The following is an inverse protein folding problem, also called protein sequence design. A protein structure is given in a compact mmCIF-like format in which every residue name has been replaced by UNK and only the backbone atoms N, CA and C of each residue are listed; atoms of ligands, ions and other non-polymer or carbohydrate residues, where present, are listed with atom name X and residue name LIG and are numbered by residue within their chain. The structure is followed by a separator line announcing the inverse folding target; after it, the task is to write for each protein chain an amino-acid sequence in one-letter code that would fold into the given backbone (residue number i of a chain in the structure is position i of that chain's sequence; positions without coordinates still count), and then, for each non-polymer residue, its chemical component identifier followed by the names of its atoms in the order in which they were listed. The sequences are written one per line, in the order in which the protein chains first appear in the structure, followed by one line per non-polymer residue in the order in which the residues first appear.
data_IF_154766970398
#
_entry.id   IF_154766970398
#
_cell.length_a   1.000
_cell.length_b   1.000
_cell.length_c   1.000
_cell.angle_alpha   90.00
_cell.angle_beta   90.00
_cell.angle_gamma   90.00
#
_symmetry.space_group_name_H-M   'P 1'
#
loop_
_entity.id
_entity.type
_entity.pdbx_description
1 polymer ?
#
# COMPACT_ATOMS: atom_id res chain seq x y z
N UNK A 1 16.52 -1.94 -10.56
CA UNK A 1 15.64 -2.01 -11.36
C UNK A 1 15.68 -2.55 -12.79
N UNK A 2 15.19 -3.74 -12.98
CA UNK A 2 15.01 -4.26 -14.56
C UNK A 2 14.24 -3.44 -15.24
N UNK A 3 13.28 -2.58 -14.75
CA UNK A 3 13.05 -1.93 -16.38
C UNK A 3 13.31 -0.41 -16.19
N UNK A 4 14.22 -0.28 -15.60
CA UNK A 4 15.32 1.53 -15.95
C UNK A 4 14.79 1.93 -14.44
N UNK A 5 15.82 3.30 -14.79
CA UNK A 5 15.95 4.14 -13.00
C UNK A 5 15.23 5.48 -13.39
N UNK A 6 14.63 5.29 -14.49
CA UNK A 6 13.88 7.18 -15.10
C UNK A 6 12.37 6.99 -15.16
N UNK A 7 11.58 7.33 -13.94
CA UNK A 7 10.34 7.84 -13.89
C UNK A 7 9.48 8.79 -14.78
N UNK A 8 8.77 8.35 -15.58
CA UNK A 8 8.14 9.31 -16.59
C UNK A 8 6.73 9.20 -16.70
N UNK A 9 5.91 10.27 -17.00
CA UNK A 9 4.73 10.39 -16.74
C UNK A 9 3.78 10.68 -18.14
N UNK A 10 2.80 10.29 -18.43
CA UNK A 10 2.05 10.93 -19.50
C UNK A 10 0.75 10.59 -19.45
N UNK A 11 -0.02 11.44 -19.01
CA UNK A 11 -1.52 11.37 -18.34
C UNK A 11 -1.89 12.68 -19.54
N UNK A 12 -3.03 11.88 -19.76
CA UNK A 12 -4.24 12.77 -20.15
C UNK A 12 -6.08 12.55 -19.59
N UNK A 13 -6.68 13.98 -19.62
CA UNK A 13 -7.70 13.89 -18.44
C UNK A 13 -8.76 14.42 -19.78
N UNK A 14 -10.19 13.58 -20.10
CA UNK A 14 -10.66 14.20 -21.30
C UNK A 14 -11.94 14.32 -19.71
N UNK A 15 -12.64 15.67 -20.43
CA UNK A 15 -13.88 15.98 -19.22
C UNK A 15 -15.08 15.91 -20.77
N UNK A 16 -16.19 15.65 -20.31
CA UNK A 16 -17.28 16.12 -21.18
C UNK A 16 -18.56 16.39 -20.28
N UNK A 17 -18.97 18.06 -20.83
CA UNK A 17 -19.54 17.91 -19.92
C UNK A 17 -20.97 18.34 -20.37
N UNK A 18 -22.38 18.35 -19.80
CA UNK A 18 -23.46 18.23 -19.76
C UNK A 18 -24.36 18.90 -20.93
N UNK A 19 -23.13 19.56 -21.59
CA UNK A 19 -23.77 20.80 -22.26
C UNK A 19 -23.35 20.43 -23.92
N UNK A 20 -22.46 19.15 -23.67
CA UNK A 20 -21.69 18.61 -24.68
C UNK A 20 -19.97 18.94 -25.20
N UNK A 21 -19.78 20.25 -24.70
CA UNK A 21 -18.51 20.83 -24.66
C UNK A 21 -17.11 19.95 -24.40
N UNK A 22 -16.33 19.65 -24.56
CA UNK A 22 -15.47 18.93 -24.30
C UNK A 22 -13.85 19.68 -23.46
N UNK A 23 -13.31 19.23 -22.46
CA UNK A 23 -11.86 19.95 -22.31
C UNK A 23 -10.94 18.51 -22.38
N UNK A 24 -9.42 18.87 -22.54
CA UNK A 24 -8.65 17.99 -22.72
C UNK A 24 -7.28 18.55 -22.07
N UNK A 25 -6.90 17.92 -20.37
CA UNK A 25 -5.71 18.27 -19.79
C UNK A 25 -4.57 16.76 -20.31
N UNK A 26 -3.60 17.45 -20.63
CA UNK A 26 -2.23 16.61 -20.75
C UNK A 26 -1.47 17.59 -19.97
N UNK A 27 -0.39 16.11 -19.50
CA UNK A 27 0.84 16.63 -18.74
C UNK A 27 1.81 17.43 -19.70
N UNK A 28 2.49 18.44 -18.97
CA UNK A 28 3.20 19.57 -19.75
C UNK A 28 3.72 19.95 -19.06
N UNK A 29 5.40 20.73 -19.27
CA UNK A 29 5.98 21.50 -18.73
C UNK A 29 5.57 22.76 -17.62
N UNK A 30 4.28 22.80 -17.09
CA UNK A 30 3.24 23.37 -16.29
C UNK A 30 3.17 22.61 -14.85
N UNK A 31 2.93 21.51 -14.86
CA UNK A 31 2.78 20.69 -13.79
C UNK A 31 4.03 20.47 -12.98
N UNK A 32 3.74 20.51 -11.55
CA UNK A 32 4.64 20.36 -10.90
C UNK A 32 4.37 18.87 -10.22
N UNK A 33 6.02 18.53 -9.48
CA UNK A 33 6.10 17.47 -8.89
C UNK A 33 6.25 17.37 -7.89
N UNK A 34 6.51 16.52 -7.15
CA UNK A 34 7.52 16.57 -6.02
C UNK A 34 7.66 15.08 -5.56
N UNK A 35 8.66 14.63 -4.96
CA UNK A 35 9.38 13.16 -4.19
C UNK A 35 9.24 13.12 -2.28
N UNK A 36 8.77 14.41 -1.90
CA UNK A 36 8.82 14.06 -0.49
C UNK A 36 7.85 13.74 0.14
N UNK A 37 6.50 13.21 -0.32
CA UNK A 37 5.40 13.02 -0.30
C UNK A 37 5.28 11.89 0.99
N UNK A 38 4.01 11.74 1.48
CA UNK A 38 3.40 10.77 2.50
C UNK A 38 4.36 9.30 2.31
N UNK A 39 3.98 8.70 1.06
CA UNK A 39 4.62 7.39 0.98
C UNK A 39 6.38 7.62 0.22
N UNK A 40 6.88 7.08 1.32
CA UNK A 40 8.44 6.80 0.94
C UNK A 40 8.89 6.06 0.34
N UNK A 41 8.46 4.54 0.22
CA UNK A 41 8.69 3.55 -0.31
C UNK A 41 7.24 2.90 -0.65
N UNK A 42 7.15 2.42 -2.01
CA UNK A 42 5.83 1.36 -2.25
C UNK A 42 6.49 0.45 -3.38
N UNK A 43 6.36 -1.25 -2.74
CA UNK A 43 6.11 -2.05 -4.38
C UNK A 43 5.39 -2.86 -3.71
N UNK A 44 4.53 -3.19 -4.87
CA UNK A 44 3.28 -4.13 -4.83
C UNK A 44 3.68 -5.77 -4.36
N UNK A 45 4.70 -6.01 -3.70
CA UNK A 45 4.93 -7.61 -2.94
C UNK A 45 5.96 -7.26 -1.49
N UNK A 46 6.53 -6.16 -1.72
CA UNK A 46 7.37 -6.09 -0.13
C UNK A 46 6.70 -4.82 0.97
N UNK A 47 5.74 -4.24 0.00
CA UNK A 47 4.84 -3.55 1.10
C UNK A 47 4.80 -1.71 0.96
N UNK A 48 4.51 -1.25 2.06
CA UNK A 48 4.77 0.52 1.89
C UNK A 48 5.10 1.05 3.33
N UNK A 49 6.48 2.25 2.85
CA UNK A 49 6.48 2.74 3.86
C UNK A 49 6.03 4.44 4.21
N UNK A 50 4.93 4.87 5.00
CA UNK A 50 4.39 5.86 5.22
C UNK A 50 4.30 6.85 6.62
N UNK A 51 5.01 7.84 6.05
CA UNK A 51 4.32 9.10 6.98
C UNK A 51 3.76 9.79 7.29
N UNK A 52 2.79 9.85 7.62
CA UNK A 52 1.25 10.82 8.07
C UNK A 52 1.30 12.27 8.13
N UNK A 53 2.45 12.45 8.48
CA UNK A 53 2.65 13.87 8.49
C UNK A 53 3.24 14.68 7.74
N UNK A 54 4.12 13.83 7.08
CA UNK A 54 4.36 14.34 5.25
C UNK A 54 3.70 14.88 4.55
N UNK A 55 3.56 16.22 3.55
CA UNK A 55 2.95 16.61 2.96
C UNK A 55 3.86 17.26 2.21
N UNK A 56 3.45 16.66 0.54
CA UNK A 56 4.28 17.14 -0.30
C UNK A 56 4.66 18.36 -0.90
N UNK A 57 5.71 19.04 -1.26
CA UNK A 57 6.16 20.79 -1.28
C UNK A 57 6.75 20.43 -2.79
N UNK A 58 5.49 20.63 -3.78
CA UNK A 58 5.41 21.00 -5.12
C UNK A 58 6.19 22.61 -5.64
N UNK A 59 7.85 22.25 -6.00
CA UNK A 59 8.64 22.96 -5.92
C UNK A 59 9.21 23.24 -7.15
N UNK A 60 9.27 22.02 -8.04
CA UNK A 60 9.72 21.28 -9.44
C UNK A 60 8.59 21.45 -10.24
N UNK A 61 9.01 21.99 -11.47
CA UNK A 61 8.84 21.56 -12.56
C UNK A 61 9.16 20.42 -13.18
N UNK A 62 7.85 19.91 -14.06
CA UNK A 62 7.95 18.94 -15.21
C UNK A 62 8.95 19.00 -16.26
N UNK A 63 10.10 17.99 -16.84
CA UNK A 63 10.42 18.36 -17.83
C UNK A 63 10.35 17.44 -18.85
N UNK A 64 9.96 17.79 -19.95
CA UNK A 64 9.21 17.23 -20.71
C UNK A 64 10.47 16.81 -21.98
N UNK A 65 10.54 15.44 -22.02
CA UNK A 65 11.71 14.59 -22.78
C UNK A 65 11.15 13.83 -23.61
N UNK A 66 11.39 12.91 -24.88
CA UNK A 66 11.36 12.68 -25.76
C UNK A 66 11.45 10.62 -25.60
N UNK A 67 10.16 10.26 -26.11
CA UNK A 67 10.55 8.61 -25.76
C UNK A 67 9.55 7.80 -27.06
N UNK A 68 10.20 7.15 -27.11
CA UNK A 68 9.46 6.44 -28.67
C UNK A 68 8.51 5.62 -28.88
N UNK A 69 7.94 5.38 -27.19
CA UNK A 69 6.76 4.49 -26.56
C UNK A 69 5.60 5.05 -27.58
N UNK A 70 4.62 4.62 -28.06
CA UNK A 70 3.44 5.02 -28.70
C UNK A 70 2.46 4.33 -27.66
N UNK A 71 2.13 4.34 -26.38
CA UNK A 71 1.31 4.05 -25.85
C UNK A 71 0.18 3.42 -26.43
N UNK A 72 -0.35 2.14 -25.72
CA UNK A 72 -1.65 1.82 -26.27
C UNK A 72 -2.66 1.09 -24.87
N UNK A 73 -4.07 1.68 -25.31
CA UNK A 73 -4.90 0.90 -24.74
C UNK A 73 -4.45 -0.30 -23.68
N UNK A 74 -4.98 -0.33 -22.19
CA UNK A 74 -4.69 -1.99 -21.68
C UNK A 74 -6.08 -2.91 -22.07
N UNK A 75 -5.91 -4.13 -22.49
CA UNK A 75 -6.62 -4.70 -22.29
C UNK A 75 -6.55 -5.84 -21.25
N UNK A 76 -6.21 -5.32 -20.09
CA UNK A 76 -6.53 -5.48 -18.32
C UNK A 76 -7.88 -5.45 -17.82
N UNK A 77 -8.34 -6.06 -17.13
CA UNK A 77 -9.59 -5.93 -15.99
C UNK A 77 -9.00 -5.60 -15.21
N UNK A 78 -9.62 -4.22 -14.36
CA UNK A 78 -9.48 -3.43 -13.53
C UNK A 78 -9.40 -4.11 -12.59
N UNK A 79 -8.55 -4.43 -11.33
CA UNK A 79 -9.04 -4.83 -10.09
C UNK A 79 -9.97 -3.84 -9.59
N UNK A 80 -10.30 -5.09 -8.57
CA UNK A 80 -11.93 -4.43 -7.83
C UNK A 80 -11.92 -5.07 -6.50
N UNK A 81 -12.35 -4.12 -5.69
CA UNK A 81 -12.63 -4.48 -3.96
C UNK A 81 -13.39 -5.33 -4.59
N UNK A 82 -13.64 -6.18 -3.58
CA UNK A 82 -15.17 -7.55 -4.08
C UNK A 82 -15.80 -8.18 -2.75
N UNK A 83 -14.70 -8.29 -2.22
CA UNK A 83 -15.55 -8.53 0.05
C UNK A 83 -14.39 -7.74 1.12
N UNK A 84 -15.25 -8.02 1.63
CA UNK A 84 -14.56 -7.73 3.43
C UNK A 84 -14.58 -8.60 4.48
N UNK A 85 -13.46 -8.65 5.45
CA UNK A 85 -13.42 -9.71 5.99
C UNK A 85 -12.84 -8.99 7.23
N UNK A 86 -13.65 -8.78 8.32
CA UNK A 86 -13.14 -9.14 10.07
C UNK A 86 -12.44 -9.96 10.40
N UNK A 87 -11.54 -9.99 11.15
CA UNK A 87 -10.46 -10.56 11.78
C UNK A 87 -11.05 -11.06 13.06
N UNK A 88 -10.34 -11.81 14.04
CA UNK A 88 -10.33 -11.73 15.50
C UNK A 88 -8.67 -11.87 15.67
N UNK A 89 -8.68 -11.32 16.83
CA UNK A 89 -7.42 -10.81 17.10
C UNK A 89 -7.06 -11.56 18.40
N UNK A 90 -5.89 -12.35 18.23
CA UNK A 90 -5.08 -13.22 19.27
C UNK A 90 -3.81 -12.49 19.54
N UNK A 91 -3.36 -13.53 21.18
CA UNK A 91 -1.82 -12.63 20.92
C UNK A 91 -0.77 -13.78 20.78
N UNK A 92 0.19 -14.31 20.08
CA UNK A 92 0.99 -15.22 19.99
C UNK A 92 2.06 -15.83 21.05
N UNK A 93 3.07 -16.36 20.62
CA UNK A 93 3.40 -16.61 22.16
C UNK A 93 5.00 -15.99 22.51
N UNK A 94 5.16 -14.78 21.23
CA UNK A 94 6.10 -14.00 21.01
C UNK A 94 5.76 -12.97 21.69
N UNK A 95 4.54 -12.82 22.38
CA UNK A 95 3.09 -11.31 22.81
C UNK A 95 2.89 -10.74 21.54
N UNK A 96 3.33 -11.04 20.55
CA UNK A 96 2.92 -10.12 19.13
C UNK A 96 1.13 -10.42 19.01
N UNK A 97 0.55 -9.36 18.58
CA UNK A 97 -0.88 -9.54 18.07
C UNK A 97 -0.91 -10.02 17.01
N UNK A 98 -1.65 -10.86 16.48
CA UNK A 98 -2.13 -11.81 15.50
C UNK A 98 -3.85 -11.42 15.15
N UNK A 99 -3.97 -11.28 13.39
CA UNK A 99 -5.66 -10.96 13.09
C UNK A 99 -5.42 -12.29 12.63
N UNK A 100 -6.35 -13.32 12.85
CA UNK A 100 -6.85 -14.55 11.97
C UNK A 100 -8.37 -13.51 11.08
N UNK A 101 -8.24 -13.86 9.67
CA UNK A 101 -9.37 -13.13 8.87
C UNK A 101 -10.16 -14.06 8.54
N UNK A 102 -9.74 -15.80 8.86
CA UNK A 102 -10.57 -16.50 8.47
C UNK A 102 -10.52 -17.27 7.05
N UNK A 103 -10.25 -16.56 6.41
CA UNK A 103 -10.08 -16.63 4.69
C UNK A 103 -8.37 -16.27 4.05
N UNK A 104 -7.75 -16.93 3.28
CA UNK A 104 -6.51 -16.67 2.82
C UNK A 104 -7.01 -15.63 1.42
N UNK A 105 -6.65 -14.59 1.10
CA UNK A 105 -7.42 -13.78 0.14
C UNK A 105 -6.15 -12.79 -0.25
N UNK A 106 -6.25 -12.52 -1.60
CA UNK A 106 -5.31 -11.58 -2.21
C UNK A 106 -6.45 -10.28 -1.92
N UNK A 107 -5.24 -9.29 -1.63
CA UNK A 107 -5.60 -8.07 -0.95
C UNK A 107 -4.85 -7.26 -0.27
N UNK A 108 -5.58 -6.66 0.37
CA UNK A 108 -5.12 -5.52 1.56
C UNK A 108 -5.37 -5.40 2.67
N UNK A 109 -5.21 -4.55 3.52
CA UNK A 109 -5.72 -3.93 4.65
C UNK A 109 -6.08 -2.00 4.78
N UNK A 110 -6.71 -2.10 5.04
CA UNK A 110 -7.64 -0.66 5.78
C UNK A 110 -7.40 -0.98 7.56
N UNK A 111 -7.03 0.36 8.20
CA UNK A 111 -7.09 0.81 9.39
C UNK A 111 -7.80 2.01 9.95
N UNK A 112 -8.39 2.33 11.12
CA UNK A 112 -8.79 3.29 11.79
C UNK A 112 -8.37 3.35 12.90
N UNK A 113 -7.04 4.04 13.45
CA UNK A 113 -6.49 4.15 14.54
C UNK A 113 -6.88 5.56 15.27
N UNK A 114 -6.65 5.63 16.81
CA UNK A 114 -6.21 7.40 17.31
C UNK A 114 -4.62 7.04 17.94
N UNK A 115 -3.59 7.41 17.52
CA UNK A 115 -2.25 7.93 18.17
C UNK A 115 -1.76 9.78 18.12
N UNK A 116 -0.55 9.23 18.77
CA UNK A 116 -0.02 10.36 19.06
C UNK A 116 1.23 10.81 18.17
N UNK A 117 1.37 11.81 17.14
CA UNK A 117 2.61 11.74 16.34
C UNK A 117 3.43 11.40 16.76
N UNK A 118 4.09 10.12 15.44
CA UNK A 118 5.27 10.30 15.60
C UNK A 118 5.14 8.90 16.46
N UNK A 119 3.86 8.03 16.94
CA UNK A 119 3.44 7.01 16.97
C UNK A 119 3.69 5.55 15.97
N UNK A 120 4.58 4.27 16.17
CA UNK A 120 4.48 3.58 14.54
C UNK A 120 3.83 2.64 14.66
N UNK A 121 3.11 2.54 13.63
CA UNK A 121 2.85 0.90 13.47
C UNK A 121 3.42 0.15 12.32
N UNK A 122 3.76 -1.48 12.45
CA UNK A 122 4.16 -2.35 12.01
C UNK A 122 2.98 -3.21 11.48
N UNK A 123 3.08 -3.79 10.26
CA UNK A 123 1.26 -4.71 10.09
C UNK A 123 2.63 -5.64 8.70
N UNK A 124 2.40 -6.89 9.66
CA UNK A 124 3.02 -7.83 8.54
C UNK A 124 1.93 -9.02 7.87
N UNK A 125 1.99 -9.72 6.73
CA UNK A 125 0.99 -10.39 6.42
C UNK A 125 1.68 -12.06 5.51
N UNK A 126 0.78 -12.50 6.29
CA UNK A 126 1.33 -14.06 5.81
C UNK A 126 -0.13 -15.51 5.30
N UNK A 127 0.12 -15.99 4.75
CA UNK A 127 -0.68 -17.18 4.76
C UNK A 127 -1.01 -18.11 5.60
N UNK A 128 0.16 -18.22 6.72
CA UNK A 128 0.45 -19.54 7.50
C UNK A 128 0.80 -18.78 8.88
N UNK A 129 0.36 -19.66 10.22
CA UNK A 129 1.75 -19.82 11.14
C UNK A 129 2.06 -21.03 11.13
N UNK A 130 2.97 -20.76 12.05
CA UNK A 130 4.38 -22.26 12.45
C UNK A 130 3.74 -22.84 13.38
N UNK A 131 4.67 -23.49 13.99
CA UNK A 131 3.77 -24.98 14.38
C UNK A 131 3.46 -23.87 16.20
N UNK A 132 4.65 -23.15 16.78
CA UNK A 132 4.28 -22.27 17.41
C UNK A 132 3.26 -21.27 17.67
N UNK A 133 2.09 -21.05 16.90
CA UNK A 133 1.52 -19.92 16.16
C UNK A 133 1.62 -18.69 16.02
N UNK A 134 3.14 -18.66 15.66
CA UNK A 134 3.74 -17.10 15.33
C UNK A 134 3.63 -17.42 13.70
N UNK A 135 3.72 -15.90 13.02
CA UNK A 135 3.74 -15.59 11.99
C UNK A 135 4.57 -15.95 10.83
N UNK A 136 4.38 -16.98 10.13
CA UNK A 136 5.76 -17.16 8.90
C UNK A 136 5.40 -17.06 7.83
N UNK A 137 6.46 -16.19 6.83
CA UNK A 137 6.82 -16.26 5.90
C UNK A 137 7.27 -16.81 5.05
N UNK A 138 7.96 -18.36 5.61
CA UNK A 138 8.95 -19.01 4.98
C UNK A 138 8.28 -19.51 3.89
N UNK A 139 6.93 -19.80 3.06
CA UNK A 139 6.43 -20.75 2.84
C UNK A 139 6.38 -20.08 0.96
N UNK A 140 6.26 -18.53 0.88
CA UNK A 140 6.25 -17.09 0.55
C UNK A 140 7.17 -16.89 0.11
N UNK A 141 8.46 -16.60 0.73
CA UNK A 141 10.02 -15.70 0.91
C UNK A 141 10.99 -16.51 -0.10
N UNK A 142 11.29 -16.13 -0.63
CA UNK A 142 12.86 -16.31 -1.75
C UNK A 142 14.16 -15.62 -1.22
N UNK A 143 14.73 -16.37 -1.13
CA UNK A 143 16.36 -15.38 -1.18
C UNK A 143 16.59 -15.21 -2.30
N UNK A 144 17.26 -13.60 -2.58
CA UNK A 144 17.51 -13.62 -3.70
C UNK A 144 18.81 -12.62 -3.17
N UNK A 145 19.89 -13.40 -4.08
CA UNK A 145 21.15 -12.63 -3.75
C UNK A 145 21.80 -11.97 -2.29
N UNK A 146 20.98 -10.84 -1.86
CA UNK A 146 21.10 -10.22 -0.47
C UNK A 146 19.76 -10.26 0.06
N UNK A 147 18.52 -10.67 -0.44
CA UNK A 147 17.53 -10.31 -0.12
C UNK A 147 16.48 -11.01 -0.35
N UNK A 148 15.49 -11.30 1.10
CA UNK A 148 14.55 -12.09 1.14
C UNK A 148 12.97 -11.38 0.97
N UNK A 149 12.49 -12.16 -0.08
CA UNK A 149 10.74 -10.75 -0.39
C UNK A 149 10.20 -12.18 -0.93
N UNK A 150 9.30 -11.84 -1.09
CA UNK A 150 8.28 -10.75 -0.67
C UNK A 150 8.23 -10.39 1.22
N UNK A 151 8.72 -9.09 1.55
CA UNK A 151 8.59 -8.48 3.05
C UNK A 151 6.94 -8.72 3.27
N UNK A 152 6.11 -8.00 2.37
CA UNK A 152 4.13 -8.66 3.08
C UNK A 152 4.47 -7.18 4.12
N UNK A 153 4.94 -6.35 3.91
CA UNK A 153 5.24 -5.08 5.56
C UNK A 153 4.52 -4.13 5.01
N UNK A 154 3.79 -3.10 5.90
CA UNK A 154 3.41 -1.95 6.00
C UNK A 154 3.99 -1.38 7.03
N UNK A 155 4.98 -0.52 6.82
CA UNK A 155 5.78 0.46 7.94
C UNK A 155 4.80 2.03 7.76
N UNK A 156 3.72 1.77 9.01
CA UNK A 156 3.17 3.61 8.99
C UNK A 156 3.45 4.46 10.53
N UNK A 157 4.08 5.74 10.18
CA UNK A 157 4.36 6.88 10.91
C UNK A 157 2.70 7.56 11.10
N UNK A 158 2.04 7.75 12.40
CA UNK A 158 0.71 8.17 12.70
C UNK A 158 0.89 9.70 13.04
N UNK A 159 -0.26 10.69 12.08
CA UNK A 159 0.11 12.09 13.24
C UNK A 159 -0.76 12.11 14.44
N UNK A 160 -1.25 13.23 14.49
CA UNK A 160 -1.91 13.31 16.12
C UNK A 160 -3.33 12.86 15.39
N UNK A 161 -4.50 12.49 16.31
CA UNK A 161 -5.16 12.18 16.42
C UNK A 161 -5.86 11.01 15.42
N UNK A 162 -6.78 10.92 14.82
CA UNK A 162 -7.16 10.03 13.80
C UNK A 162 -6.74 9.45 12.61
N UNK A 163 -5.93 8.59 12.48
CA UNK A 163 -5.45 7.89 11.49
C UNK A 163 -6.25 6.70 10.92
N UNK A 164 -6.24 7.09 9.55
CA UNK A 164 -7.32 6.08 8.76
C UNK A 164 -6.32 6.14 7.50
N UNK A 165 -5.79 4.49 6.96
CA UNK A 165 -5.30 4.37 5.83
C UNK A 165 -5.49 2.93 5.43
N UNK A 166 -5.36 3.01 3.73
CA UNK A 166 -5.85 1.88 3.14
C UNK A 166 -4.52 1.86 1.97
N UNK A 167 -4.11 0.25 1.65
CA UNK A 167 -2.66 0.52 0.94
C UNK A 167 -3.36 0.72 -0.41
N UNK A 168 -1.73 1.56 -0.31
CA UNK A 168 -2.44 2.61 -2.32
C UNK A 168 -1.22 1.60 -3.40
N UNK A 169 -0.71 0.98 -3.26
CA UNK A 169 0.14 0.13 -4.10
C UNK A 169 0.32 -1.19 -4.07
N UNK A 170 0.26 -2.06 -3.01
CA UNK A 170 0.52 -2.77 -2.02
C UNK A 170 -0.55 -3.98 -2.09
N UNK A 171 -0.41 -5.08 -2.81
CA UNK A 171 -1.47 -6.10 -2.72
C UNK A 171 -0.75 -7.73 -1.93
N UNK A 172 -1.07 -8.07 -1.11
CA UNK A 172 -0.79 -9.20 -0.62
C UNK A 172 -1.58 -10.68 -0.34
N UNK A 173 -0.92 -11.52 -0.73
CA UNK A 173 -1.54 -12.78 -0.39
C UNK A 173 -1.43 -13.03 1.02
N UNK A 174 -2.68 -13.35 2.14
CA UNK A 174 -2.73 -13.28 3.65
C UNK A 174 -4.02 -14.13 4.32
N UNK A 175 -3.99 -14.70 5.20
CA UNK A 175 -5.18 -14.75 6.15
C UNK A 175 -5.00 -14.71 7.39
N UNK A 176 -3.29 -14.08 7.88
CA UNK A 176 -2.81 -13.85 8.70
C UNK A 176 -2.45 -12.31 8.84
N UNK A 177 -2.57 -11.02 9.93
CA UNK A 177 -1.66 -10.30 10.56
C UNK A 177 -1.39 -10.13 11.55
N UNK A 178 -0.10 -9.83 11.80
CA UNK A 178 0.87 -9.64 12.71
C UNK A 178 0.92 -8.34 12.74
N UNK A 179 0.73 -7.84 13.89
CA UNK A 179 0.89 -6.06 14.60
C UNK A 179 1.82 -5.78 15.67
N UNK A 180 2.80 -4.78 14.85
CA UNK A 180 3.95 -4.55 15.82
C UNK A 180 3.27 -2.96 16.19
N UNK A 181 3.17 -2.94 17.47
CA UNK A 181 2.96 -1.20 18.59
C UNK A 181 2.62 -1.15 19.50
N UNK A 182 3.11 0.09 19.98
CA UNK A 182 2.69 0.26 21.52
C UNK A 182 1.62 0.95 21.54
N UNK A 183 0.66 1.36 20.22
CA UNK A 183 -0.85 1.77 20.24
C UNK A 183 -1.86 0.89 20.86
N UNK A 184 -2.42 1.01 21.39
CA UNK A 184 -3.88 0.74 22.21
C UNK A 184 -4.52 -0.57 20.90
N UNK A 185 -4.90 -1.04 20.29
CA UNK A 185 -5.55 -1.37 19.40
C UNK A 185 -6.54 -2.69 19.54
N UNK A 186 -7.46 -2.70 18.78
CA UNK A 186 -8.41 -4.34 18.74
C UNK A 186 -8.76 -4.22 17.74
N UNK A 187 -9.32 -5.29 17.53
CA UNK A 187 -9.27 -5.87 16.12
C UNK A 187 -10.64 -5.21 15.03
N UNK A 188 -11.63 -4.42 15.65
CA UNK A 188 -12.56 -3.59 15.17
C UNK A 188 -11.30 -2.39 14.31
N UNK A 189 -10.29 -2.01 14.97
CA UNK A 189 -9.44 -1.21 13.82
C UNK A 189 -8.93 -1.26 12.75
N UNK A 190 -9.34 -2.76 12.36
CA UNK A 190 -8.78 -3.40 10.77
C UNK A 190 -9.59 -3.78 9.94
N UNK A 191 -9.72 -3.81 8.68
CA UNK A 191 -10.77 -4.41 7.81
C UNK A 191 -9.49 -5.19 7.16
N UNK A 192 -9.77 -5.98 6.66
CA UNK A 192 -9.36 -6.92 5.13
C UNK A 192 -10.20 -6.95 3.96
N UNK A 193 -9.94 -6.60 2.86
CA UNK A 193 -10.50 -6.00 1.31
C UNK A 193 -9.75 -7.02 0.28
N UNK A 194 -10.52 -7.58 0.00
CA UNK A 194 -10.27 -9.16 -0.87
C UNK A 194 -10.13 -8.14 -2.33
N UNK A 195 -9.34 -8.20 -3.14
CA UNK A 195 -9.15 -7.76 -4.77
C UNK A 195 -9.38 -8.95 -5.49
N UNK A 196 -9.90 -8.87 -6.94
CA UNK A 196 -9.80 -9.83 -8.07
C UNK A 196 -10.77 -8.91 -8.95
#
# INVERSE_FOLDING_TARGET
NQYGCETKILAQLEIKYADGTNDTISTDRSWLWSNDGAISFADNKDGEIVDANKKPTYSSRAKETSYAVVPSASNNVPIAEKAIFKGKMTTAPSGKKIIDFKQNLAGYVSFKINAKQGQKITLRFGEMLDVNGELTLKNIQCTNKKLTTPLQKIEYTCKDGLNEYKTSFAIFGFQYMEIDTEIEVSDDCFTAIAVY
#
